data_IF_248969889375
#
_entry.id   IF_248969889375
#
_cell.length_a   1.000
_cell.length_b   1.000
_cell.length_c   1.000
_cell.angle_alpha   90.00
_cell.angle_beta   90.00
_cell.angle_gamma   90.00
#
_symmetry.space_group_name_H-M   'P 1'
#
loop_
_entity.id
_entity.type
_entity.pdbx_description
1 polymer ?
#
# COMPACT_ATOMS: atom_id res chain seq x y z
N UNK A 1 8.26 -7.97 29.62
CA UNK A 1 8.31 -8.13 28.37
C UNK A 1 8.92 -6.58 28.23
N UNK A 2 9.40 -5.85 29.19
CA UNK A 2 10.08 -4.17 29.07
C UNK A 2 10.69 -3.84 27.56
N UNK A 3 11.42 -5.08 27.20
CA UNK A 3 12.36 -4.48 25.83
C UNK A 3 11.53 -4.70 24.87
N UNK A 4 10.25 -5.33 24.27
CA UNK A 4 9.69 -5.34 22.98
C UNK A 4 9.22 -4.09 22.99
N UNK A 5 8.57 -3.53 23.57
CA UNK A 5 8.17 -2.16 24.06
C UNK A 5 9.14 -1.05 23.85
N UNK A 6 9.92 -0.94 24.37
CA UNK A 6 11.32 -0.20 24.01
C UNK A 6 11.85 -0.31 23.04
N UNK A 7 11.91 -1.59 22.43
CA UNK A 7 12.38 -1.26 20.68
C UNK A 7 11.56 -0.86 19.59
N UNK A 8 10.31 -1.29 20.37
CA UNK A 8 8.96 -0.41 19.10
C UNK A 8 8.64 0.71 19.08
N UNK A 9 9.67 1.73 20.59
CA UNK A 9 9.07 3.09 20.85
C UNK A 9 10.20 3.52 19.90
N UNK A 10 11.39 3.27 19.99
CA UNK A 10 12.64 3.70 19.17
C UNK A 10 13.26 3.16 17.97
N UNK A 11 12.01 2.56 17.55
CA UNK A 11 12.83 2.32 16.31
C UNK A 11 12.38 2.88 15.10
N UNK A 12 14.07 3.02 14.26
CA UNK A 12 14.95 4.44 13.91
C UNK A 12 14.33 4.33 12.19
N UNK A 13 13.24 3.10 11.86
CA UNK A 13 12.48 3.13 10.24
C UNK A 13 10.69 3.76 10.99
N UNK A 14 10.39 3.56 12.06
CA UNK A 14 9.74 4.52 12.03
C UNK A 14 9.40 6.48 11.99
N UNK A 15 10.71 6.60 12.50
CA UNK A 15 10.92 8.07 12.66
C UNK A 15 11.92 8.62 10.81
N UNK A 16 12.56 7.51 10.43
CA UNK A 16 12.74 7.83 8.70
C UNK A 16 11.73 7.90 7.56
N UNK A 17 10.61 6.48 8.52
CA UNK A 17 9.42 6.47 7.54
C UNK A 17 8.97 7.75 7.45
N UNK A 18 8.60 9.25 8.76
CA UNK A 18 7.97 9.80 8.58
C UNK A 18 8.68 11.12 8.00
N UNK A 19 9.73 11.14 8.36
CA UNK A 19 10.90 12.05 7.55
C UNK A 19 10.97 11.67 6.04
N UNK A 20 10.85 10.90 5.31
CA UNK A 20 10.59 9.91 4.30
C UNK A 20 9.33 10.58 3.48
N UNK A 21 8.34 10.94 4.69
CA UNK A 21 7.10 10.86 4.09
C UNK A 21 6.25 9.37 3.57
N UNK A 22 6.76 8.70 4.04
CA UNK A 22 6.10 7.23 3.88
C UNK A 22 4.87 7.00 5.32
N UNK A 23 3.88 6.55 5.49
CA UNK A 23 2.84 6.60 6.20
C UNK A 23 3.57 5.25 7.08
N UNK A 24 4.16 3.96 6.50
CA UNK A 24 4.62 3.00 7.43
C UNK A 24 6.22 2.93 7.30
N UNK A 25 6.82 2.16 8.26
CA UNK A 25 7.85 1.40 7.97
C UNK A 25 7.63 0.19 7.13
N UNK A 26 6.75 -0.39 6.69
CA UNK A 26 6.28 -1.00 5.57
C UNK A 26 7.09 -1.36 4.56
N UNK A 27 6.35 0.05 4.06
CA UNK A 27 6.87 0.64 2.98
C UNK A 27 8.80 0.51 2.21
N UNK A 28 9.41 0.19 3.45
CA UNK A 28 10.59 -0.43 2.74
C UNK A 28 11.07 -1.90 2.24
N UNK A 29 10.02 -2.54 3.45
CA UNK A 29 10.55 -3.76 2.70
C UNK A 29 9.69 -4.20 1.09
N UNK A 30 8.69 -3.15 0.52
CA UNK A 30 8.34 -3.60 -0.54
C UNK A 30 9.36 -2.75 -1.83
N UNK A 31 10.00 -1.43 -1.18
CA UNK A 31 11.16 -1.09 -2.02
C UNK A 31 12.11 -1.82 -2.15
N UNK A 32 12.73 -2.65 -1.05
CA UNK A 32 13.80 -4.05 -0.89
C UNK A 32 12.95 -4.61 -1.87
N UNK A 33 12.24 -5.74 -1.81
CA UNK A 33 11.93 -6.64 -2.41
C UNK A 33 11.33 -6.04 -4.03
N UNK A 34 11.28 -4.90 -4.37
CA UNK A 34 10.89 -4.46 -5.31
C UNK A 34 12.42 -4.03 -6.50
N UNK A 35 13.40 -3.19 -5.60
CA UNK A 35 14.92 -3.23 -6.01
C UNK A 35 15.34 -4.12 -6.07
N UNK A 36 15.11 -5.46 -5.41
CA UNK A 36 15.70 -6.33 -6.06
C UNK A 36 15.20 -7.42 -7.41
N UNK A 37 13.85 -7.71 -7.50
CA UNK A 37 13.33 -8.23 -7.64
C UNK A 37 12.39 -7.77 -9.01
N UNK A 38 12.44 -6.35 -9.52
CA UNK A 38 12.09 -5.37 -10.20
C UNK A 38 10.67 -6.19 -10.54
N UNK A 39 9.32 -6.76 -9.61
CA UNK A 39 8.26 -6.94 -9.63
C UNK A 39 7.30 -5.78 -10.25
N UNK A 40 7.51 -4.55 -9.92
CA UNK A 40 6.52 -3.51 -10.01
C UNK A 40 6.80 -2.38 -11.47
N UNK A 41 6.51 -2.65 -12.57
CA UNK A 41 6.73 -2.08 -14.01
C UNK A 41 5.37 -0.79 -13.65
N UNK A 42 5.73 0.15 -14.40
CA UNK A 42 4.82 1.27 -14.73
C UNK A 42 3.85 0.37 -15.61
N UNK A 43 2.05 1.34 -15.18
CA UNK A 43 1.14 0.70 -15.93
C UNK A 43 0.76 -0.74 -15.12
N UNK A 44 1.07 -1.28 -14.36
CA UNK A 44 1.14 -2.60 -13.53
C UNK A 44 -0.41 -2.67 -12.70
N UNK A 45 -0.89 -3.06 -12.76
CA UNK A 45 -2.39 -3.17 -11.97
C UNK A 45 -2.52 -3.54 -10.69
N UNK A 46 -2.38 -3.31 -9.61
CA UNK A 46 -1.80 -3.84 -7.76
C UNK A 46 -3.15 -3.61 -6.89
N UNK A 47 -2.91 -4.67 -6.41
CA UNK A 47 -4.26 -4.84 -5.48
C UNK A 47 -2.88 -5.16 -3.77
N UNK A 48 -3.57 -4.19 -2.73
CA UNK A 48 -2.56 -3.97 -1.87
C UNK A 48 -3.76 -4.56 -0.84
N UNK A 49 -3.27 -5.63 -0.14
CA UNK A 49 -4.64 -6.31 0.69
C UNK A 49 -4.43 -6.16 2.13
N UNK A 50 -5.01 -5.74 3.11
CA UNK A 50 -4.40 -5.05 4.47
C UNK A 50 -3.44 -3.50 3.98
N UNK A 51 -3.98 -2.83 3.45
CA UNK A 51 -3.43 -2.05 3.39
C UNK A 51 -2.93 -0.39 4.48
N UNK A 52 -4.11 -0.73 5.58
CA UNK A 52 -3.92 0.26 6.44
C UNK A 52 -2.53 -0.12 7.15
N UNK A 53 -1.87 1.22 6.87
CA UNK A 53 -1.93 3.04 7.12
C UNK A 53 -1.81 3.15 5.53
N UNK A 54 -1.54 2.93 4.45
CA UNK A 54 -0.86 3.03 2.94
C UNK A 54 0.25 2.92 2.93
N UNK A 55 0.97 2.16 3.63
CA UNK A 55 2.60 2.54 3.22
C UNK A 55 2.60 1.64 1.73
N UNK A 56 2.08 0.62 1.61
CA UNK A 56 2.76 0.02 0.60
C UNK A 56 1.83 0.42 -0.72
N UNK A 57 0.77 0.74 -0.93
CA UNK A 57 -0.02 1.62 -1.59
C UNK A 57 0.95 2.88 -2.67
N UNK A 58 2.00 3.63 -0.90
CA UNK A 58 2.40 4.41 -1.85
C UNK A 58 3.32 4.76 -2.53
N UNK A 59 3.99 3.13 -2.22
CA UNK A 59 5.94 2.46 -3.16
C UNK A 59 4.77 1.93 -4.76
N UNK A 60 3.80 1.48 -4.58
CA UNK A 60 3.37 0.53 -5.22
C UNK A 60 2.69 1.91 -6.69
N UNK A 61 1.82 2.53 -5.95
CA UNK A 61 1.85 3.73 -7.01
C UNK A 61 2.65 4.83 -7.50
N UNK A 62 4.02 4.97 -6.72
CA UNK A 62 5.02 5.80 -7.46
C UNK A 62 5.74 4.81 -8.41
N UNK A 63 5.78 3.05 -7.92
CA UNK A 63 6.60 2.52 -9.02
C UNK A 63 5.79 2.08 -10.69
N UNK A 64 4.22 2.09 -10.42
CA UNK A 64 3.89 1.85 -11.47
C UNK A 64 3.21 3.22 -12.41
N UNK A 65 3.46 4.00 -12.11
CA UNK A 65 2.95 5.86 -12.22
C UNK A 65 1.56 5.69 -12.38
N UNK A 66 0.88 4.78 -10.96
CA UNK A 66 -0.77 5.04 -10.62
C UNK A 66 -0.57 6.62 -10.77
N UNK A 67 -2.00 7.55 -11.42
CA UNK A 67 -2.17 8.82 -10.51
C UNK A 67 -3.82 8.83 -10.93
N UNK A 68 -4.13 10.24 -10.15
CA UNK A 68 -5.72 10.05 -10.09
C UNK A 68 -6.42 9.93 -11.15
N UNK A 69 -5.87 10.50 -12.24
CA UNK A 69 -6.42 10.34 -13.79
C UNK A 69 -5.84 8.78 -14.50
N UNK A 70 -5.48 8.07 -14.10
CA UNK A 70 -4.98 6.96 -14.43
C UNK A 70 -4.66 6.09 -13.21
N UNK A 71 -5.80 5.60 -12.53
CA UNK A 71 -5.21 4.34 -11.30
C UNK A 71 -5.14 2.59 -11.65
N UNK A 72 -3.57 2.49 -11.07
CA UNK A 72 -3.37 1.26 -11.55
C UNK A 72 -3.34 0.93 -10.27
N UNK A 73 -3.63 1.01 -9.09
CA UNK A 73 -3.02 0.96 -7.39
C UNK A 73 -4.95 0.73 -6.57
N UNK A 74 -5.20 -0.14 -6.17
CA UNK A 74 -6.40 -0.44 -5.23
C UNK A 74 -6.04 -0.95 -3.91
N UNK A 75 -5.93 -0.38 -3.06
CA UNK A 75 -5.83 -0.84 -1.32
C UNK A 75 -7.57 -1.08 -0.91
N UNK A 76 -6.80 -2.07 -0.26
CA UNK A 76 -7.93 -2.89 0.49
C UNK A 76 -8.19 -2.64 1.57
N UNK A 77 -8.86 -2.21 2.97
CA UNK A 77 -8.63 -2.50 4.83
C UNK A 77 -9.77 -2.09 4.99
N UNK A 78 -10.58 -2.86 6.21
CA UNK A 78 -11.21 -2.35 7.26
C UNK A 78 -11.12 -1.72 8.15
N UNK A 79 -9.76 -1.00 8.05
CA UNK A 79 -9.17 -0.11 8.96
C UNK A 79 -9.77 1.49 8.12
N UNK A 80 -10.41 2.76 8.82
CA UNK A 80 -10.28 3.81 8.02
C UNK A 80 -8.59 4.37 8.07
N UNK A 81 -8.59 4.96 6.42
CA UNK A 81 -7.35 5.42 6.14
C UNK A 81 -7.16 6.70 5.39
N UNK A 82 -6.51 7.59 5.45
CA UNK A 82 -6.17 8.53 4.76
C UNK A 82 -5.68 8.51 3.19
N UNK A 83 -6.54 9.23 2.75
CA UNK A 83 -6.53 8.92 1.22
C UNK A 83 -4.91 8.71 0.21
N UNK A 84 -4.81 7.82 -0.32
CA UNK A 84 -3.18 7.75 -0.80
C UNK A 84 -3.18 8.18 -2.41
N UNK A 85 -2.36 9.56 -2.88
CA UNK A 85 -2.24 9.71 -4.00
C UNK A 85 -1.59 8.71 -5.17
N UNK A 86 -2.80 8.77 -6.19
CA UNK A 86 -2.65 7.42 -7.07
C UNK A 86 -2.84 6.08 -6.59
N UNK A 87 -3.86 6.10 -5.76
CA UNK A 87 -4.35 4.83 -4.77
C UNK A 87 -5.78 5.00 -5.09
N UNK A 88 -6.43 4.29 -5.25
CA UNK A 88 -8.15 4.16 -4.81
C UNK A 88 -8.09 3.26 -3.51
N UNK A 89 -8.92 3.70 -2.37
CA UNK A 89 -9.08 2.66 -1.42
C UNK A 89 -10.33 2.60 -0.87
N UNK A 90 -10.45 1.28 -0.83
CA UNK A 90 -12.18 0.56 -0.33
C UNK A 90 -11.58 0.28 0.92
N UNK A 91 -12.22 0.81 2.00
CA UNK A 91 -12.78 0.54 3.36
C UNK A 91 -13.54 -0.58 3.40
N UNK A 92 -12.93 -1.50 3.67
CA UNK A 92 -14.32 -2.85 3.72
C UNK A 92 -13.09 -4.19 3.77
N UNK A 93 -13.59 -5.26 4.46
CA UNK A 93 -13.05 -6.64 4.78
C UNK A 93 -12.75 -7.22 3.25
N UNK A 94 -11.67 -7.71 3.25
CA UNK A 94 -11.31 -8.45 2.00
C UNK A 94 -11.49 -9.52 1.71
N UNK A 95 -12.61 -10.43 2.69
CA UNK A 95 -12.83 -12.21 2.67
C UNK A 95 -14.68 -11.54 2.88
N UNK A 96 -15.19 -10.48 2.41
CA UNK A 96 -16.46 -10.02 2.02
C UNK A 96 -16.63 -10.06 0.53
N UNK A 97 -17.90 -11.15 0.65
CA UNK A 97 -18.00 -11.91 -0.96
C UNK A 97 -18.15 -10.71 -2.30
N UNK A 98 -18.45 -9.53 -1.55
CA UNK A 98 -18.78 -8.13 -2.51
C UNK A 98 -16.85 -7.66 -3.01
N UNK A 99 -15.88 -8.25 -2.33
CA UNK A 99 -14.89 -7.38 -2.16
C UNK A 99 -14.19 -7.85 -3.66
N UNK A 100 -13.89 -8.88 -4.21
CA UNK A 100 -13.35 -9.24 -5.41
C UNK A 100 -13.64 -7.84 -7.14
N UNK A 101 -15.09 -8.24 -6.54
CA UNK A 101 -16.36 -7.31 -7.64
C UNK A 101 -15.50 -6.03 -7.40
N UNK A 102 -15.65 -5.41 -6.33
CA UNK A 102 -15.69 -3.84 -6.18
C UNK A 102 -14.16 -3.87 -6.28
N UNK A 103 -12.88 -4.47 -6.30
CA UNK A 103 -11.58 -4.20 -6.43
C UNK A 103 -11.55 -4.31 -7.90
N UNK A 104 -12.39 -5.14 -8.42
CA UNK A 104 -12.18 -5.19 -10.08
C UNK A 104 -12.50 -3.89 -10.88
N UNK A 105 -13.63 -3.40 -10.34
CA UNK A 105 -14.46 -2.17 -10.76
C UNK A 105 -13.17 -1.45 -10.43
N UNK A 106 -12.80 -1.49 -9.70
CA UNK A 106 -12.24 -0.30 -9.07
C UNK A 106 -10.61 0.09 -9.60
N UNK A 107 -10.35 -1.19 -10.10
CA UNK A 107 -8.62 -1.31 -10.53
C UNK A 107 -9.07 -1.30 -12.34
N UNK A 108 -10.61 -1.25 -12.40
CA UNK A 108 -10.89 -1.18 -14.26
C UNK A 108 -10.45 -2.54 -15.03
N UNK A 109 -10.26 -3.64 -14.50
CA UNK A 109 -10.21 -4.83 -15.22
C UNK A 109 -8.91 -5.54 -14.56
N UNK A 110 -8.96 -6.82 -14.66
CA UNK A 110 -8.20 -7.65 -13.90
C UNK A 110 -6.65 -7.31 -13.45
N UNK A 111 -6.02 -7.65 -12.28
CA UNK A 111 -5.26 -7.52 -11.79
C UNK A 111 -3.51 -8.12 -12.43
N UNK A 112 -2.50 -7.88 -12.47
CA UNK A 112 -1.69 -8.23 -13.32
C UNK A 112 -0.77 -8.96 -12.54
#
# INVERSE_FOLDING_TARGET
SRRWLERHMNDPYVQRSKADGYRSRAAYKLIEIDDKHHLLKPGMKVIDLGAAPGGWCQVAAARTKSSADSPHVVGIDYLEMDAVPGAAILQMDFLDPDAPQKLAEALGGQPD
#
